data_IF_637363962599
#
_entry.id   IF_637363962599
#
_cell.length_a   1.000
_cell.length_b   1.000
_cell.length_c   1.000
_cell.angle_alpha   90.00
_cell.angle_beta   90.00
_cell.angle_gamma   90.00
#
_symmetry.space_group_name_H-M   'P 1'
#
loop_
_entity.id
_entity.type
_entity.pdbx_description
1 polymer ?
#
# COMPACT_ATOMS: atom_id res chain seq x y z
N UNK A 1 8.67 10.69 -17.05
CA UNK A 1 9.04 9.35 -16.05
C UNK A 1 10.54 9.26 -15.95
N UNK A 2 10.75 9.19 -14.84
CA UNK A 2 12.27 8.64 -14.28
C UNK A 2 11.73 7.13 -13.32
N UNK A 3 12.23 5.68 -14.66
CA UNK A 3 12.28 4.62 -13.68
C UNK A 3 12.77 4.60 -12.09
N UNK A 4 12.14 3.51 -11.93
CA UNK A 4 12.93 3.65 -9.89
C UNK A 4 14.21 3.04 -10.31
N UNK A 5 15.11 3.84 -9.94
CA UNK A 5 16.92 3.32 -9.75
C UNK A 5 16.52 2.51 -8.16
N UNK A 6 16.53 0.51 -8.65
CA UNK A 6 16.33 0.03 -7.41
C UNK A 6 17.63 -0.05 -6.63
N UNK A 7 18.48 -0.26 -7.03
CA UNK A 7 19.82 0.12 -6.47
C UNK A 7 20.14 1.38 -5.80
N UNK A 8 19.40 2.34 -6.16
CA UNK A 8 19.86 3.59 -5.18
C UNK A 8 18.38 3.23 -4.20
N UNK A 9 17.49 3.43 -4.27
CA UNK A 9 16.42 3.06 -3.55
C UNK A 9 16.47 1.76 -2.36
N UNK A 10 17.42 0.90 -2.56
CA UNK A 10 18.32 0.07 -1.60
C UNK A 10 18.84 0.83 -0.86
N UNK A 11 20.05 1.44 -1.53
CA UNK A 11 20.82 2.54 -0.51
C UNK A 11 20.20 3.30 0.46
N UNK A 12 19.32 3.86 -0.08
CA UNK A 12 18.66 4.63 0.80
C UNK A 12 18.01 4.06 2.07
N UNK A 13 16.87 3.11 1.65
CA UNK A 13 16.17 2.46 2.72
C UNK A 13 17.69 2.05 3.73
N UNK A 14 18.66 1.04 3.38
CA UNK A 14 20.21 1.11 4.38
C UNK A 14 20.29 2.06 4.85
N UNK A 15 20.52 3.57 4.24
CA UNK A 15 21.48 4.58 5.07
C UNK A 15 20.31 4.82 5.96
N UNK A 16 19.04 4.52 5.71
CA UNK A 16 17.94 5.55 6.70
C UNK A 16 17.67 4.66 8.10
N UNK A 17 17.93 3.01 7.52
CA UNK A 17 17.94 2.23 8.65
C UNK A 17 16.73 1.74 8.65
N UNK A 18 15.68 1.77 7.84
CA UNK A 18 13.98 1.29 7.14
C UNK A 18 14.32 0.15 6.88
N UNK A 19 15.39 -0.32 6.17
CA UNK A 19 15.38 -1.75 5.33
C UNK A 19 15.24 -2.61 6.24
N UNK A 20 15.44 -2.81 7.74
CA UNK A 20 15.36 -3.67 9.03
C UNK A 20 13.60 -4.07 9.62
N UNK A 21 12.44 -2.93 8.57
CA UNK A 21 11.37 -3.32 8.86
C UNK A 21 10.25 -3.47 7.28
N UNK A 22 11.25 -4.07 6.55
CA UNK A 22 10.98 -4.04 5.44
C UNK A 22 11.30 -5.43 4.86
N UNK A 23 10.20 -6.39 5.36
CA UNK A 23 10.48 -7.70 4.85
C UNK A 23 10.52 -8.14 2.94
N UNK A 24 9.63 -7.51 3.11
CA UNK A 24 9.39 -8.18 1.22
C UNK A 24 9.42 -6.20 0.39
N UNK A 25 9.92 -6.14 -0.78
CA UNK A 25 10.23 -4.97 -1.79
C UNK A 25 9.61 -5.57 -3.28
N UNK A 26 8.87 -4.69 -3.51
CA UNK A 26 8.66 -4.41 -5.13
C UNK A 26 8.79 -3.64 -5.43
N UNK A 27 10.04 -2.95 -5.84
CA UNK A 27 10.63 -1.91 -6.61
C UNK A 27 10.80 -2.47 -8.54
N UNK A 28 10.03 -1.96 -9.01
CA UNK A 28 10.28 -2.23 -10.36
C UNK A 28 8.76 -0.41 -11.57
N UNK A 29 9.50 -0.61 -12.46
CA UNK A 29 8.51 0.41 -12.92
C UNK A 29 7.47 -0.74 -13.94
N UNK A 30 5.99 0.13 -13.43
CA UNK A 30 4.71 0.11 -13.38
C UNK A 30 3.59 0.63 -13.14
N UNK A 31 2.18 -0.09 -13.17
CA UNK A 31 1.34 0.57 -12.60
C UNK A 31 1.57 -0.44 -11.13
N UNK A 32 1.35 0.59 -9.80
CA UNK A 32 1.40 -0.01 -8.50
C UNK A 32 0.44 -0.91 -8.10
N UNK A 33 -0.99 -1.12 -8.82
CA UNK A 33 -1.41 -2.12 -8.65
C UNK A 33 -0.89 -3.35 -8.28
N UNK A 34 0.10 -3.83 -9.88
CA UNK A 34 0.85 -5.52 -10.28
C UNK A 34 1.86 -5.02 -8.81
N UNK A 35 2.18 -4.08 -8.73
CA UNK A 35 3.26 -4.39 -7.32
C UNK A 35 2.73 -4.59 -6.22
N UNK A 36 1.67 -4.38 -6.09
CA UNK A 36 0.64 -4.73 -4.64
C UNK A 36 0.39 -6.80 -4.94
N UNK A 37 0.02 -7.08 -5.93
CA UNK A 37 -0.33 -7.97 -6.28
C UNK A 37 0.92 -9.20 -6.38
N UNK A 38 2.07 -8.16 -7.11
CA UNK A 38 3.87 -9.36 -6.41
C UNK A 38 3.87 -9.32 -5.28
N UNK A 39 3.65 -7.95 -4.28
CA UNK A 39 3.71 -8.54 -2.50
C UNK A 39 2.95 -9.70 -2.21
N UNK A 40 1.55 -9.80 -2.45
CA UNK A 40 0.33 -10.75 -1.82
C UNK A 40 1.04 -12.38 -2.81
N UNK A 41 1.37 -12.25 -3.36
CA UNK A 41 2.10 -13.27 -4.24
C UNK A 41 3.38 -13.79 -3.24
N UNK A 42 3.74 -13.08 -3.19
CA UNK A 42 5.14 -13.46 -2.09
C UNK A 42 5.01 -13.70 -0.65
N UNK A 43 4.01 -12.97 -0.29
CA UNK A 43 3.53 -13.29 1.36
C UNK A 43 2.58 -14.10 1.28
N UNK A 44 1.96 -14.57 0.32
CA UNK A 44 0.67 -15.29 0.63
C UNK A 44 -0.55 -14.53 1.54
N UNK A 45 -0.35 -13.30 1.42
CA UNK A 45 -1.67 -12.25 1.87
C UNK A 45 -2.42 -12.29 1.23
N UNK A 46 -3.59 -12.38 1.84
CA UNK A 46 -4.74 -12.21 0.58
C UNK A 46 -4.60 -10.55 0.05
N UNK A 47 -5.24 -9.70 -0.82
CA UNK A 47 -5.65 -8.66 -0.88
C UNK A 47 -6.26 -7.71 -0.26
N UNK A 48 -7.32 -8.63 0.25
CA UNK A 48 -8.22 -7.98 1.18
C UNK A 48 -7.38 -7.62 2.17
N UNK A 49 -6.08 -8.34 2.98
CA UNK A 49 -6.14 -8.36 4.34
C UNK A 49 -4.27 -7.42 3.94
N UNK A 50 -4.74 -6.25 2.88
CA UNK A 50 -3.17 -5.58 2.71
C UNK A 50 -3.76 -3.81 3.04
N UNK A 51 -3.22 -3.30 3.78
CA UNK A 51 -3.49 -2.02 3.34
C UNK A 51 -1.97 -1.36 2.97
N UNK A 52 -2.36 -0.11 2.21
CA UNK A 52 -1.74 0.31 1.00
C UNK A 52 -2.01 2.21 1.57
N UNK A 53 -0.87 2.56 1.06
CA UNK A 53 -0.51 4.05 1.78
C UNK A 53 -0.08 4.67 0.54
N UNK A 54 -0.83 5.47 -0.36
CA UNK A 54 -0.63 6.14 -1.71
C UNK A 54 -0.53 7.40 -1.77
N UNK A 55 0.32 8.41 -2.31
CA UNK A 55 0.43 9.66 -2.26
C UNK A 55 -0.01 10.36 -3.55
N UNK A 56 -0.49 9.20 -4.95
CA UNK A 56 -1.13 9.61 -6.17
C UNK A 56 -2.28 8.99 -6.09
N UNK A 57 -3.13 9.88 -6.36
CA UNK A 57 -4.99 10.26 -6.46
C UNK A 57 -5.05 9.34 -7.70
N UNK A 58 -4.17 9.09 -8.97
CA UNK A 58 -4.70 8.30 -10.04
C UNK A 58 -4.16 6.42 -9.76
N UNK A 59 -3.70 6.50 -9.10
CA UNK A 59 -3.11 5.06 -8.52
C UNK A 59 -4.56 4.44 -7.85
N UNK A 60 -4.74 5.33 -6.61
CA UNK A 60 -5.98 4.92 -5.82
C UNK A 60 -6.70 4.23 -6.63
N UNK A 61 -7.33 4.20 -7.77
CA UNK A 61 -8.58 3.67 -8.10
C UNK A 61 -8.08 2.07 -8.47
N UNK A 62 -7.07 1.97 -9.10
CA UNK A 62 -6.72 0.80 -9.39
C UNK A 62 -6.43 -0.01 -8.36
N UNK A 63 -5.37 0.38 -7.42
CA UNK A 63 -5.04 -0.78 -6.07
C UNK A 63 -6.12 -1.02 -5.57
N UNK A 64 -7.69 0.35 -5.24
CA UNK A 64 -8.88 -0.10 -4.82
C UNK A 64 -9.11 -1.45 -5.33
N UNK A 65 -9.67 -1.23 -6.39
CA UNK A 65 -10.17 -2.34 -7.65
C UNK A 65 -9.64 -3.83 -7.37
N UNK A 66 -8.59 -4.10 -6.25
CA UNK A 66 -8.07 -5.26 -6.04
C UNK A 66 -8.62 -5.54 -4.41
N UNK A 67 -9.36 -5.29 -4.58
CA UNK A 67 -9.97 -4.96 -2.72
C UNK A 67 -9.11 -4.75 -1.74
N UNK A 68 -7.63 -4.30 -1.80
CA UNK A 68 -7.01 -3.55 -0.77
C UNK A 68 -7.60 -2.65 -0.13
N UNK A 69 -7.43 -2.46 1.17
CA UNK A 69 -7.63 -1.07 1.67
C UNK A 69 -6.19 0.32 1.16
N UNK A 70 -7.53 1.34 0.61
CA UNK A 70 -5.95 2.60 0.20
C UNK A 70 -6.69 3.62 0.90
N UNK A 71 -5.30 4.16 1.48
CA UNK A 71 -5.55 5.62 1.97
C UNK A 71 -4.63 6.46 1.38
N UNK A 72 -5.15 7.07 0.95
CA UNK A 72 -4.84 8.98 0.05
C UNK A 72 -4.33 9.81 1.31
N UNK A 73 -2.96 9.60 0.62
CA UNK A 73 -2.00 10.91 1.49
C UNK A 73 -2.07 12.12 1.05
N UNK A 74 -3.12 13.36 1.47
CA UNK A 74 -3.52 14.48 1.27
C UNK A 74 -2.52 15.12 0.74
N UNK A 75 -0.85 14.91 2.01
CA UNK A 75 -0.02 15.96 1.95
C UNK A 75 1.10 15.33 1.48
N UNK A 76 1.62 16.20 0.35
CA UNK A 76 3.03 15.66 -0.27
C UNK A 76 4.13 15.70 0.19
N UNK A 77 3.86 17.24 0.95
CA UNK A 77 5.32 17.99 1.65
C UNK A 77 5.47 17.14 3.07
N UNK A 78 4.93 16.95 3.60
CA UNK A 78 4.75 15.87 5.17
C UNK A 78 5.15 14.42 4.74
N UNK A 79 4.90 13.77 3.62
CA UNK A 79 5.00 12.63 3.50
C UNK A 79 4.12 12.11 4.16
N UNK A 80 4.40 10.57 4.64
CA UNK A 80 3.58 9.69 5.57
C UNK A 80 3.43 10.07 6.94
N UNK A 81 2.48 10.49 7.63
CA UNK A 81 2.40 11.14 9.25
C UNK A 81 1.95 9.72 9.82
N UNK A 82 1.90 10.17 10.81
CA UNK A 82 1.21 9.01 12.40
C UNK A 82 0.11 9.28 12.16
N UNK A 83 -0.98 10.37 12.13
CA UNK A 83 -2.64 10.37 11.69
C UNK A 83 -2.65 9.72 10.64
N UNK A 84 -1.78 9.30 9.21
CA UNK A 84 -2.33 8.63 7.89
C UNK A 84 -2.27 7.22 9.21
N UNK A 85 -1.27 7.41 9.45
CA UNK A 85 -0.79 5.31 10.06
C UNK A 85 -2.69 5.05 11.18
N UNK A 86 -2.78 6.27 11.59
CA UNK A 86 -4.15 5.99 12.77
C UNK A 86 -5.34 5.69 11.89
N UNK A 87 -5.53 6.77 11.25
CA UNK A 87 -6.88 6.49 10.01
C UNK A 87 -6.55 5.61 9.04
N UNK A 88 -5.51 4.96 8.66
CA UNK A 88 -5.48 3.81 7.83
C UNK A 88 -5.66 2.53 8.99
N UNK A 89 -5.21 2.13 9.68
CA UNK A 89 -5.30 1.32 10.37
C UNK A 89 -6.75 1.11 10.92
N UNK A 90 -7.44 2.09 11.53
CA UNK A 90 -8.40 2.31 12.26
C UNK A 90 -9.69 2.14 10.81
N UNK A 91 -9.44 2.40 9.59
CA UNK A 91 -10.35 2.26 8.41
C UNK A 91 -10.05 0.68 7.84
N UNK A 92 -9.15 -0.14 8.10
CA UNK A 92 -8.83 -1.48 7.84
C UNK A 92 -9.29 -1.89 8.97
N UNK A 93 -9.41 -1.99 10.00
CA UNK A 93 -10.26 -2.64 11.05
C UNK A 93 -11.62 -2.53 10.94
N UNK A 94 -12.01 -1.67 10.36
CA UNK A 94 -13.75 -1.46 10.31
C UNK A 94 -14.73 -1.86 8.73
N UNK A 95 -13.20 -1.67 7.80
CA UNK A 95 -13.95 -2.60 6.50
C UNK A 95 -13.45 -3.86 6.36
N UNK A 96 -12.56 -4.60 7.24
CA UNK A 96 -12.62 -6.07 7.41
C UNK A 96 -13.41 -6.49 7.86
N UNK A 97 -14.26 -6.03 9.04
CA UNK A 97 -15.84 -6.48 9.28
C UNK A 97 -17.30 -6.18 9.12
N UNK A 98 -17.25 -5.42 7.54
CA UNK A 98 -18.53 -5.56 7.34
C UNK A 98 -18.72 -6.55 6.28
N UNK A 99 -19.47 -7.82 6.64
CA UNK A 99 -19.93 -8.24 5.81
C UNK A 99 -20.86 -7.70 4.75
N UNK A 100 -19.97 -8.30 3.42
CA UNK A 100 -21.09 -8.03 2.00
C UNK A 100 -21.38 -9.23 1.61
N UNK A 101 -22.90 -9.08 1.95
CA UNK A 101 -24.79 -9.53 2.14
C UNK A 101 -24.82 -9.70 3.26
N UNK A 102 -25.90 -9.07 3.45
CA UNK A 102 -27.25 -8.97 4.25
C UNK A 102 -27.94 -9.71 3.19
N UNK A 103 -28.22 -11.05 2.63
CA UNK A 103 -29.38 -11.34 1.64
C UNK A 103 -30.69 -11.16 2.07
N UNK A 104 -31.37 -9.88 1.74
CA UNK A 104 -32.39 -9.42 2.18
C UNK A 104 -33.10 -10.82 1.61
N UNK A 105 -33.98 -11.61 2.76
CA UNK A 105 -35.28 -12.09 2.47
C UNK A 105 -36.59 -11.79 1.51
#
# INVERSE_FOLDING_TARGET
SQSPNAKLIETLLDYFGIAKYLTFKAISPGPKANLVEKISEQTEVDLGEILVMEDEWQEVGDIAALSTVVILIEDDEEGVTMHDIEKGLYVFSTEANTPLYEDDD
#
